data_IF_663272990544
#
_entry.id   IF_663272990544
#
_cell.length_a   1.000
_cell.length_b   1.000
_cell.length_c   1.000
_cell.angle_alpha   90.00
_cell.angle_beta   90.00
_cell.angle_gamma   90.00
#
_symmetry.space_group_name_H-M   'P 1'
#
loop_
_entity.id
_entity.type
_entity.pdbx_description
1 polymer ?
#
# COMPACT_ATOMS: atom_id res chain seq x y z
N UNK A 1 -5.82 26.51 -48.79
CA UNK A 1 -6.50 26.13 -47.80
C UNK A 1 -6.47 24.59 -47.45
N UNK A 2 -5.49 24.71 -46.32
CA UNK A 2 -4.82 22.89 -46.27
C UNK A 2 -5.92 22.32 -45.12
N UNK A 3 -6.55 21.31 -45.47
CA UNK A 3 -7.31 20.22 -45.30
C UNK A 3 -6.62 19.82 -43.89
N UNK A 4 -6.87 20.25 -42.56
CA UNK A 4 -6.06 19.43 -41.44
C UNK A 4 -7.06 17.90 -41.01
N UNK A 5 -6.81 16.69 -41.47
CA UNK A 5 -7.34 15.41 -41.32
C UNK A 5 -7.29 15.58 -39.96
N UNK A 6 -8.56 15.09 -39.77
CA UNK A 6 -8.97 15.05 -38.13
C UNK A 6 -8.00 14.22 -37.23
N UNK A 7 -7.51 14.28 -36.20
CA UNK A 7 -7.17 13.54 -35.16
C UNK A 7 -8.10 12.22 -35.08
N UNK A 8 -7.51 11.18 -35.03
CA UNK A 8 -8.48 9.89 -34.20
C UNK A 8 -8.38 10.39 -32.66
N UNK A 9 -9.98 10.41 -32.52
CA UNK A 9 -10.67 10.82 -31.38
C UNK A 9 -10.41 9.22 -30.40
N UNK A 10 -9.29 10.51 -29.34
CA UNK A 10 -9.40 8.79 -27.84
C UNK A 10 -10.55 9.18 -27.24
N UNK A 11 -11.19 7.92 -27.79
CA UNK A 11 -12.91 7.89 -27.26
C UNK A 11 -12.38 7.18 -25.97
N UNK A 12 -12.30 8.27 -24.89
CA UNK A 12 -12.34 8.19 -23.44
C UNK A 12 -13.78 7.76 -23.46
N UNK A 13 -14.07 6.74 -22.65
CA UNK A 13 -15.35 5.74 -22.67
C UNK A 13 -15.45 6.73 -21.55
N UNK A 14 -16.44 7.75 -21.93
CA UNK A 14 -17.06 8.70 -20.80
C UNK A 14 -18.04 7.78 -20.12
N UNK A 15 -17.77 6.85 -18.92
CA UNK A 15 -18.58 6.14 -18.15
C UNK A 15 -19.67 7.03 -18.08
N UNK A 16 -21.08 6.78 -18.61
CA UNK A 16 -22.16 7.88 -18.54
C UNK A 16 -22.37 7.59 -17.14
N UNK A 17 -22.75 8.51 -16.60
CA UNK A 17 -23.19 9.21 -14.68
C UNK A 17 -24.44 8.60 -14.70
N UNK A 18 -24.95 7.71 -14.13
CA UNK A 18 -25.66 6.93 -13.60
C UNK A 18 -25.94 5.56 -14.30
N UNK A 19 -24.94 5.51 -15.08
CA UNK A 19 -25.24 3.47 -15.16
C UNK A 19 -24.60 2.94 -13.66
N UNK A 20 -25.59 2.31 -13.21
CA UNK A 20 -25.24 1.26 -12.37
C UNK A 20 -23.74 0.79 -12.67
N UNK A 21 -22.47 1.21 -11.71
CA UNK A 21 -21.77 0.47 -12.46
C UNK A 21 -21.64 -1.67 -11.91
N UNK A 22 -21.44 -2.30 -12.54
CA UNK A 22 -21.54 -3.65 -12.40
C UNK A 22 -21.29 -4.05 -10.74
N UNK A 23 -21.55 -4.33 -9.94
CA UNK A 23 -20.66 -4.21 -8.44
C UNK A 23 -19.79 -5.31 -8.73
N UNK A 24 -18.27 -4.81 -8.23
CA UNK A 24 -17.26 -5.76 -8.30
C UNK A 24 -17.47 -6.76 -7.74
N UNK A 25 -17.81 -7.79 -9.08
CA UNK A 25 -17.43 -8.57 -8.81
C UNK A 25 -16.37 -9.34 -8.33
N UNK A 26 -16.37 -9.69 -6.92
CA UNK A 26 -14.91 -10.20 -6.08
C UNK A 26 -14.37 -11.77 -7.11
N UNK A 27 -14.34 -11.60 -8.24
CA UNK A 27 -13.54 -12.70 -8.58
C UNK A 27 -11.98 -12.85 -8.72
N UNK A 28 -11.54 -13.55 -8.02
CA UNK A 28 -9.84 -13.70 -7.80
C UNK A 28 -9.43 -13.59 -9.32
N UNK A 29 -8.95 -13.30 -9.75
CA UNK A 29 -8.21 -13.08 -11.22
C UNK A 29 -6.38 -14.46 -10.92
N UNK A 30 -6.32 -14.88 -11.95
CA UNK A 30 -4.50 -15.03 -11.71
C UNK A 30 -3.90 -13.87 -11.72
N UNK A 31 -4.13 -12.75 -11.77
CA UNK A 31 -3.37 -11.62 -11.31
C UNK A 31 -3.42 -11.31 -9.62
N UNK A 32 -4.52 -11.68 -9.62
CA UNK A 32 -5.00 -11.34 -7.74
C UNK A 32 -4.13 -12.62 -7.54
N UNK A 33 -4.14 -13.10 -8.08
CA UNK A 33 -3.01 -14.68 -7.57
C UNK A 33 -1.42 -14.39 -7.19
N UNK A 34 -1.28 -13.85 -8.33
CA UNK A 34 0.13 -13.08 -8.76
C UNK A 34 0.48 -12.35 -7.77
N UNK A 35 -0.29 -11.10 -7.43
CA UNK A 35 0.25 -10.40 -6.93
C UNK A 35 0.12 -10.40 -5.10
N UNK A 36 -0.76 -11.52 -4.77
CA UNK A 36 -0.63 -11.77 -3.54
C UNK A 36 0.20 -12.78 -3.30
N UNK A 37 0.56 -13.95 -4.10
CA UNK A 37 1.52 -14.69 -4.21
C UNK A 37 3.13 -14.17 -4.13
N UNK A 38 3.46 -12.94 -5.07
CA UNK A 38 4.52 -12.46 -4.26
C UNK A 38 4.55 -11.89 -3.31
N UNK A 39 3.56 -11.41 -2.74
CA UNK A 39 3.52 -10.46 -1.48
C UNK A 39 3.34 -11.64 -0.35
N UNK A 40 3.30 -12.91 -0.46
CA UNK A 40 3.20 -14.38 0.60
C UNK A 40 4.36 -14.59 0.29
N UNK A 41 5.22 -15.03 -0.84
CA UNK A 41 6.31 -15.42 -1.00
C UNK A 41 7.59 -14.45 -0.34
N UNK A 42 7.34 -13.40 -0.27
CA UNK A 42 8.16 -11.95 0.19
C UNK A 42 8.18 -12.65 1.39
N UNK A 43 6.88 -12.40 2.30
CA UNK A 43 6.27 -12.47 3.48
C UNK A 43 6.86 -14.08 4.38
N UNK A 44 6.65 -14.88 3.40
CA UNK A 44 7.60 -16.47 3.49
C UNK A 44 9.11 -16.75 3.87
N UNK A 45 9.59 -15.61 2.60
CA UNK A 45 11.10 -15.55 2.55
C UNK A 45 11.80 -15.00 3.97
N UNK A 46 10.76 -13.64 4.03
CA UNK A 46 11.33 -12.99 5.25
C UNK A 46 11.31 -13.96 6.91
N UNK A 47 10.27 -14.47 7.34
CA UNK A 47 10.28 -15.56 7.96
C UNK A 47 11.08 -15.92 8.19
N UNK A 48 11.27 -17.65 6.95
CA UNK A 48 12.35 -17.99 7.02
C UNK A 48 13.77 -17.73 6.57
N UNK A 49 14.32 -16.80 6.43
CA UNK A 49 15.31 -15.91 6.82
C UNK A 49 15.31 -15.28 8.74
N UNK A 50 14.41 -15.24 9.30
CA UNK A 50 14.20 -14.68 10.41
C UNK A 50 14.63 -15.85 11.65
N UNK A 51 13.93 -16.39 10.92
CA UNK A 51 13.69 -18.10 11.99
C UNK A 51 15.75 -18.70 11.68
N UNK A 52 16.18 -18.71 10.58
CA UNK A 52 17.15 -19.80 10.15
C UNK A 52 18.04 -18.68 10.66
N UNK A 53 17.93 -17.53 10.69
CA UNK A 53 19.05 -16.93 11.63
C UNK A 53 19.36 -16.87 13.21
N UNK A 54 18.41 -17.07 13.49
CA UNK A 54 17.87 -16.51 15.40
C UNK A 54 17.28 -18.17 15.74
N UNK A 55 17.65 -19.07 14.99
CA UNK A 55 17.27 -20.60 15.60
C UNK A 55 15.31 -21.10 16.16
N UNK A 56 14.68 -19.93 15.23
CA UNK A 56 13.35 -20.26 15.49
C UNK A 56 13.32 -20.04 17.37
N UNK A 57 13.62 -20.36 18.04
CA UNK A 57 13.37 -20.57 19.70
C UNK A 57 13.18 -19.15 20.04
N UNK A 58 13.79 -18.05 19.60
CA UNK A 58 13.54 -16.57 20.52
C UNK A 58 12.12 -15.22 19.45
N UNK A 59 10.98 -16.23 19.91
CA UNK A 59 10.11 -15.20 18.74
C UNK A 59 10.08 -13.95 18.96
N UNK A 60 10.56 -13.04 19.75
CA UNK A 60 11.02 -11.88 19.76
C UNK A 60 11.87 -11.31 18.78
N UNK A 61 13.11 -12.14 18.17
CA UNK A 61 14.11 -12.36 17.79
C UNK A 61 13.44 -12.04 16.41
N UNK A 62 12.83 -13.09 16.05
CA UNK A 62 11.44 -13.49 14.70
C UNK A 62 11.11 -12.56 14.52
N UNK A 63 10.11 -11.84 15.16
CA UNK A 63 8.91 -11.10 15.09
C UNK A 63 9.93 -9.50 15.06
N UNK A 64 10.87 -9.27 15.48
CA UNK A 64 11.71 -8.06 15.05
C UNK A 64 12.14 -7.89 13.54
N UNK A 65 12.76 -9.33 13.30
CA UNK A 65 13.59 -8.85 12.02
C UNK A 65 12.51 -9.39 10.68
N UNK A 66 10.95 -9.93 11.42
CA UNK A 66 10.16 -9.53 10.26
C UNK A 66 9.62 -8.46 9.87
N UNK A 67 9.57 -7.93 11.23
CA UNK A 67 9.19 -6.29 11.18
C UNK A 67 9.87 -5.43 10.41
N UNK A 68 10.88 -5.46 10.49
CA UNK A 68 11.99 -4.96 10.26
C UNK A 68 12.04 -5.22 8.49
N UNK A 69 11.88 -6.38 8.10
CA UNK A 69 11.68 -6.77 6.36
C UNK A 69 10.79 -6.03 6.03
N UNK A 70 9.31 -6.21 6.58
CA UNK A 70 7.98 -5.54 6.13
C UNK A 70 7.81 -4.29 5.95
N UNK A 71 8.96 -3.49 6.73
CA UNK A 71 8.86 -2.00 6.61
C UNK A 71 9.75 -1.54 5.55
N UNK A 72 10.67 -1.92 4.98
CA UNK A 72 11.18 -2.12 3.73
C UNK A 72 10.74 -2.56 2.74
N UNK A 73 9.94 -3.64 1.95
CA UNK A 73 8.79 -3.71 1.41
C UNK A 73 7.27 -3.34 1.35
N UNK A 74 6.81 -2.44 2.23
CA UNK A 74 5.71 -1.08 2.75
C UNK A 74 6.50 -0.48 2.04
N UNK A 75 7.75 0.20 1.92
CA UNK A 75 8.49 1.98 1.93
C UNK A 75 8.52 1.55 0.30
N UNK A 76 9.11 0.03 -0.42
CA UNK A 76 9.08 0.10 -1.82
C UNK A 76 7.68 -0.02 -2.49
N UNK A 77 6.78 -1.20 -2.16
CA UNK A 77 5.27 -0.87 -2.14
C UNK A 77 4.91 0.82 -2.35
N UNK A 78 4.66 1.31 -1.21
CA UNK A 78 3.78 2.26 -1.26
C UNK A 78 4.58 3.56 -2.32
N UNK A 79 6.33 3.80 -2.86
CA UNK A 79 6.66 3.96 -3.72
C UNK A 79 6.56 3.95 -5.15
N UNK A 80 6.27 2.96 -5.59
CA UNK A 80 6.06 1.81 -6.62
C UNK A 80 4.39 2.56 -6.90
N UNK A 81 3.90 2.25 -5.68
CA UNK A 81 2.37 2.62 -5.84
C UNK A 81 2.14 4.61 -5.92
N UNK A 82 2.73 4.91 -5.31
CA UNK A 82 2.48 6.46 -5.84
C UNK A 82 3.21 6.90 -7.15
N UNK A 83 4.33 6.08 -7.49
CA UNK A 83 4.84 6.83 -8.94
C UNK A 83 3.64 5.93 -9.74
N UNK A 84 2.93 5.01 -9.43
CA UNK A 84 1.78 4.54 -10.70
C UNK A 84 0.31 5.18 -9.94
N UNK A 85 0.80 6.23 -9.07
CA UNK A 85 -0.59 7.13 -9.19
C UNK A 85 -0.40 8.37 -9.76
N UNK A 86 0.58 8.77 -9.67
CA UNK A 86 1.43 10.02 -10.47
C UNK A 86 0.97 9.65 -12.32
N UNK A 87 1.37 8.63 -12.18
CA UNK A 87 1.59 8.01 -13.92
C UNK A 87 0.05 8.19 -14.53
N UNK A 88 -0.47 7.47 -14.04
CA UNK A 88 -1.98 7.37 -13.99
C UNK A 88 -3.10 9.10 -13.95
N UNK A 89 -2.81 9.13 -12.66
CA UNK A 89 -3.27 10.38 -12.40
C UNK A 89 -2.98 11.98 -13.23
N UNK A 90 -1.91 12.01 -12.92
CA UNK A 90 -1.10 13.05 -13.71
C UNK A 90 -0.88 13.28 -15.22
N UNK A 91 0.15 11.88 -15.81
CA UNK A 91 0.74 11.59 -17.09
C UNK A 91 -0.37 11.48 -18.14
N UNK A 92 -1.26 9.99 -17.35
CA UNK A 92 -1.98 9.52 -18.57
C UNK A 92 -4.02 10.51 -18.34
N UNK A 93 -3.96 11.13 -17.33
CA UNK A 93 -5.27 11.80 -17.04
C UNK A 93 -5.97 10.88 -16.80
N UNK A 94 -5.95 9.59 -16.34
CA UNK A 94 -7.02 8.19 -16.17
C UNK A 94 -7.35 8.12 -14.54
N UNK A 95 -8.26 7.35 -14.38
CA UNK A 95 -9.12 7.37 -13.02
C UNK A 95 -8.12 5.90 -12.46
N UNK A 96 -8.94 5.75 -11.61
CA UNK A 96 -8.64 4.86 -10.77
C UNK A 96 -8.60 3.11 -11.39
N UNK A 97 -7.24 2.32 -12.31
CA UNK A 97 -7.95 1.36 -12.46
C UNK A 97 -8.24 0.01 -11.61
N UNK A 98 -8.80 -0.97 -12.09
CA UNK A 98 -9.06 -2.13 -11.21
C UNK A 98 -7.21 -2.39 -10.99
N UNK A 99 -6.21 -2.57 -11.66
CA UNK A 99 -4.61 -2.99 -11.09
C UNK A 99 -4.29 -1.97 -10.10
N UNK A 100 -4.61 -0.66 -10.04
CA UNK A 100 -3.89 0.22 -8.88
C UNK A 100 -4.69 -0.31 -7.83
N UNK A 101 -6.40 -0.28 -7.94
CA UNK A 101 -7.03 -0.82 -6.53
C UNK A 101 -6.26 -1.99 -6.27
N UNK A 102 -6.37 -3.23 -6.84
CA UNK A 102 -5.65 -4.32 -6.39
C UNK A 102 -3.95 -3.94 -5.31
N UNK A 103 -3.51 -3.15 -6.46
CA UNK A 103 -1.89 -3.04 -5.58
C UNK A 103 -2.17 -2.02 -4.16
N UNK A 104 -2.97 -1.32 -4.26
CA UNK A 104 -3.20 -0.30 -3.00
C UNK A 104 -3.78 -1.46 -1.95
N UNK A 105 -4.69 -2.41 -2.26
CA UNK A 105 -5.33 -3.25 -0.89
C UNK A 105 -4.22 -4.04 -0.54
N UNK A 106 -3.18 -4.59 -1.56
CA UNK A 106 -1.75 -5.06 -0.93
C UNK A 106 -1.03 -4.29 0.36
N UNK A 107 -1.13 -2.87 -0.41
CA UNK A 107 -0.38 -1.99 0.87
C UNK A 107 -1.16 -1.68 1.92
N UNK A 108 -2.56 -1.72 1.98
CA UNK A 108 -3.16 -1.73 3.14
C UNK A 108 -2.92 -3.07 3.98
N UNK A 109 -2.76 -4.09 3.34
CA UNK A 109 -2.84 -5.24 4.20
C UNK A 109 -1.42 -5.52 4.58
N UNK A 110 -0.14 -4.92 3.90
CA UNK A 110 0.92 -4.93 4.52
C UNK A 110 1.29 -4.48 5.48
N UNK A 111 0.49 -2.56 5.39
CA UNK A 111 1.03 -1.85 6.54
C UNK A 111 0.23 -2.33 7.42
N UNK A 112 -1.44 -2.97 7.57
CA UNK A 112 -1.76 -3.20 8.74
C UNK A 112 -1.02 -4.36 9.97
N UNK A 113 -0.18 -5.76 8.87
CA UNK A 113 0.39 -6.47 9.54
C UNK A 113 1.89 -5.57 10.16
N UNK A 114 2.21 -4.43 9.15
CA UNK A 114 3.25 -4.05 10.17
C UNK A 114 2.59 -3.11 11.50
N UNK A 115 2.36 -3.03 11.09
CA UNK A 115 1.37 -2.16 12.49
C UNK A 115 1.01 -2.92 13.60
N UNK A 116 0.45 -4.37 13.11
CA UNK A 116 0.65 -5.37 14.49
C UNK A 116 1.66 -6.03 14.80
N UNK A 117 2.47 -6.46 14.24
CA UNK A 117 3.99 -6.60 13.96
C UNK A 117 4.39 -5.48 15.25
N UNK A 118 4.29 -4.08 14.74
CA UNK A 118 4.92 -3.05 15.79
C UNK A 118 4.48 -2.82 17.37
N UNK A 119 2.63 -3.41 16.92
CA UNK A 119 2.05 -3.77 18.65
C UNK A 119 2.66 -4.72 19.70
N UNK A 120 2.57 -5.64 19.13
CA UNK A 120 3.29 -7.03 19.40
C UNK A 120 4.93 -6.96 19.48
N UNK A 121 5.83 -5.97 19.30
CA UNK A 121 6.99 -5.90 19.95
C UNK A 121 6.73 -5.03 21.63
N UNK A 122 5.99 -3.72 20.97
CA UNK A 122 5.86 -2.67 22.39
C UNK A 122 5.05 -3.76 23.52
N UNK A 123 3.70 -4.26 23.33
CA UNK A 123 2.73 -4.41 24.13
C UNK A 123 3.19 -6.50 24.91
N UNK A 124 3.71 -7.06 23.53
CA UNK A 124 3.53 -8.37 23.89
C UNK A 124 4.76 -8.86 24.24
N UNK A 125 5.65 -7.50 23.58
CA UNK A 125 7.14 -8.07 24.18
C UNK A 125 7.90 -6.52 25.44
N UNK A 126 7.17 -5.95 25.18
CA UNK A 126 7.94 -5.08 26.16
C UNK A 126 8.86 -4.19 25.29
N UNK A 127 9.04 -4.21 24.01
CA UNK A 127 10.02 -3.46 23.61
C UNK A 127 10.27 -2.18 23.24
N UNK A 128 10.54 -1.08 23.60
CA UNK A 128 10.86 0.32 23.63
C UNK A 128 11.43 0.65 21.92
N UNK A 129 10.61 1.57 20.89
CA UNK A 129 11.56 2.10 20.02
C UNK A 129 12.67 2.60 20.28
N UNK A 130 12.97 2.99 19.33
CA UNK A 130 14.39 3.80 19.32
C UNK A 130 14.49 5.22 19.96
N UNK A 131 13.09 5.91 19.15
CA UNK A 131 12.71 7.13 19.72
C UNK A 131 10.83 6.88 19.70
N UNK A 132 10.02 7.97 20.62
CA UNK A 132 8.74 7.76 21.02
C UNK A 132 7.77 8.15 19.65
N UNK A 133 8.54 8.77 18.93
CA UNK A 133 7.86 8.85 17.81
C UNK A 133 7.44 8.29 16.62
N UNK A 134 8.22 6.98 16.84
CA UNK A 134 8.09 5.84 16.06
C UNK A 134 6.23 5.17 16.67
N UNK A 135 6.19 5.54 17.47
CA UNK A 135 4.62 5.07 17.71
C UNK A 135 3.44 5.63 17.27
N UNK A 136 3.89 6.95 16.94
CA UNK A 136 2.57 8.56 16.86
C UNK A 136 2.68 7.66 14.77
N UNK A 137 4.36 7.93 14.38
CA UNK A 137 4.11 7.12 12.98
C UNK A 137 3.66 6.14 13.01
N UNK A 138 3.70 5.22 13.60
CA UNK A 138 2.81 4.07 13.42
C UNK A 138 1.55 4.08 13.88
N UNK A 139 0.82 4.75 14.58
CA UNK A 139 0.04 5.02 14.47
C UNK A 139 -1.08 5.98 13.24
N UNK A 140 -0.14 6.85 13.13
CA UNK A 140 -0.49 7.56 11.81
C UNK A 140 -0.52 6.61 10.42
N UNK A 141 0.12 5.25 10.46
CA UNK A 141 0.02 4.94 8.71
C UNK A 141 -1.13 4.07 9.39
N UNK A 142 -1.44 3.55 10.25
CA UNK A 142 -2.79 2.60 10.86
C UNK A 142 -3.91 3.54 10.15
N UNK A 143 -4.13 4.76 11.08
CA UNK A 143 -5.00 5.25 10.98
C UNK A 143 -5.33 5.94 9.44
N UNK A 144 -4.48 6.01 8.78
CA UNK A 144 -4.51 6.19 7.14
C UNK A 144 -5.17 4.94 6.18
N UNK A 145 -4.93 3.64 6.79
CA UNK A 145 -5.48 2.78 5.93
C UNK A 145 -7.15 3.00 6.09
N UNK A 146 -8.01 2.91 6.70
CA UNK A 146 -9.73 3.46 6.26
C UNK A 146 -9.85 4.62 5.25
N UNK A 147 -8.94 5.40 5.08
CA UNK A 147 -8.75 6.27 4.04
C UNK A 147 -8.93 5.66 2.52
N UNK A 148 -7.53 4.50 2.32
CA UNK A 148 -7.90 3.73 1.31
C UNK A 148 -9.20 2.96 1.02
N UNK A 149 -9.98 2.61 1.75
CA UNK A 149 -11.50 1.87 1.51
C UNK A 149 -11.87 2.87 1.78
N UNK A 150 -12.27 4.16 2.47
CA UNK A 150 -13.06 5.12 2.14
C UNK A 150 -13.16 5.88 0.78
N UNK A 151 -11.93 6.12 0.01
CA UNK A 151 -11.92 6.64 -1.38
C UNK A 151 -12.79 5.36 -2.09
N UNK A 152 -12.08 3.99 -1.90
CA UNK A 152 -13.04 3.25 -2.60
C UNK A 152 -14.38 2.95 -2.65
N UNK A 153 -15.26 3.24 -1.42
CA UNK A 153 -16.55 3.32 -1.00
C UNK A 153 -16.97 4.57 -1.53
N UNK A 154 -16.46 5.63 -1.69
CA UNK A 154 -16.42 7.15 -2.05
C UNK A 154 -16.18 7.96 -3.50
N UNK A 155 -15.44 6.73 -3.81
CA UNK A 155 -14.93 7.86 -4.89
C UNK A 155 -15.88 7.57 -6.36
N UNK A 156 -16.59 6.30 -6.01
CA UNK A 156 -17.38 6.07 -7.76
C UNK A 156 -18.16 6.99 -7.82
N UNK A 157 -18.32 8.54 -7.39
CA UNK A 157 -18.80 9.44 -7.81
C UNK A 157 -18.16 11.15 -8.45
N UNK A 158 -16.50 10.94 -8.46
CA UNK A 158 -16.02 11.78 -8.97
C UNK A 158 -14.20 11.00 -8.85
N UNK A 159 -13.42 11.86 -9.82
CA UNK A 159 -11.87 11.33 -10.34
C UNK A 159 -11.35 10.84 -8.25
N UNK A 160 -10.67 10.02 -8.41
CA UNK A 160 -10.58 9.39 -7.44
C UNK A 160 -8.93 9.36 -7.14
N UNK A 161 -8.11 9.91 -8.27
CA UNK A 161 -6.74 9.34 -8.23
C UNK A 161 -6.14 10.44 -7.44
N UNK A 162 -6.35 11.66 -7.78
CA UNK A 162 -6.10 12.91 -6.51
C UNK A 162 -6.02 12.84 -4.90
N UNK A 163 -6.69 11.86 -4.48
CA UNK A 163 -6.98 11.64 -2.94
C UNK A 163 -5.60 10.11 -3.02
N UNK A 164 -5.03 9.53 -4.13
CA UNK A 164 -4.80 8.79 -4.18
C UNK A 164 -3.06 8.56 -4.21
N UNK A 165 -3.28 9.65 -5.28
CA UNK A 165 -1.45 9.89 -5.04
C UNK A 165 -1.53 11.02 -3.84
N UNK A 166 -1.94 11.95 -2.97
CA UNK A 166 -2.06 12.21 -1.67
C UNK A 166 -1.92 11.41 -0.36
N UNK A 167 -2.33 10.58 -0.55
CA UNK A 167 -2.59 9.36 -0.05
C UNK A 167 -1.31 8.61 0.39
N UNK A 168 -0.57 8.55 -1.19
CA UNK A 168 0.34 7.68 -1.50
C UNK A 168 2.03 8.26 -0.49
N UNK A 169 2.14 9.70 -1.08
CA UNK A 169 3.05 10.69 -0.89
C UNK A 169 2.81 11.18 0.83
N UNK A 170 1.63 10.57 1.52
CA UNK A 170 1.50 11.40 3.27
C UNK A 170 1.96 9.42 3.88
N UNK A 171 1.74 8.41 3.10
CA UNK A 171 2.14 7.22 3.99
C UNK A 171 3.57 6.76 3.48
N UNK A 172 4.27 7.33 2.79
CA UNK A 172 5.37 6.81 2.40
C UNK A 172 6.88 8.36 3.42
N UNK A 173 6.12 9.51 3.31
CA UNK A 173 6.80 10.23 4.50
C UNK A 173 6.86 10.16 6.24
N UNK A 174 5.30 9.54 6.61
CA UNK A 174 5.42 8.49 7.57
C UNK A 174 5.94 7.02 7.82
N UNK A 175 5.79 6.48 6.65
CA UNK A 175 6.56 4.99 6.69
C UNK A 175 8.30 5.89 6.47
N UNK A 176 8.65 6.44 6.00
CA UNK A 176 10.14 6.60 6.31
C UNK A 176 10.62 7.82 7.51
N UNK A 177 9.86 8.41 8.02
CA UNK A 177 10.04 8.48 9.91
C UNK A 177 9.76 7.29 10.58
N UNK A 178 9.06 6.68 10.63
CA UNK A 178 8.49 5.22 10.97
C UNK A 178 10.08 4.42 11.61
N UNK A 179 10.63 4.32 10.24
CA UNK A 179 12.07 3.48 9.66
C UNK A 179 12.98 4.55 10.40
N UNK A 180 12.84 5.48 10.19
CA UNK A 180 14.05 6.31 10.90
C UNK A 180 14.09 6.71 12.52
N UNK A 181 12.77 6.39 13.31
CA UNK A 181 12.73 6.99 14.32
C UNK A 181 12.41 4.95 15.10
N UNK A 182 12.62 4.11 14.43
CA UNK A 182 12.39 2.61 14.84
C UNK A 182 13.25 2.16 15.56
N UNK A 183 14.63 2.02 15.07
CA UNK A 183 15.69 1.34 15.04
C UNK A 183 16.50 2.22 16.92
N UNK A 184 16.15 1.63 18.21
CA UNK A 184 17.38 1.99 19.35
C UNK A 184 18.95 2.08 19.01
N UNK A 185 19.63 3.41 19.15
CA UNK A 185 20.71 3.32 18.97
C UNK A 185 21.80 2.41 19.45
#
# INVERSE_FOLDING_TARGET
MTETSPQPERTKRIYAQGVPEKPFELRITLIDGLLLGVTLAFLAAAIIDAVSRFGGSNPYLVVRAVHFQLSRYGLIAAAVMGAAALILGVVRKDDVTPWFRRGAYIVFGSMLLQAILGFTLLLGFGVQPGQPEHIVYGLATTACLPFFIFVETTAKKRPAMGSYIWAFVLLLGVVVRAIGTGPAA
#
